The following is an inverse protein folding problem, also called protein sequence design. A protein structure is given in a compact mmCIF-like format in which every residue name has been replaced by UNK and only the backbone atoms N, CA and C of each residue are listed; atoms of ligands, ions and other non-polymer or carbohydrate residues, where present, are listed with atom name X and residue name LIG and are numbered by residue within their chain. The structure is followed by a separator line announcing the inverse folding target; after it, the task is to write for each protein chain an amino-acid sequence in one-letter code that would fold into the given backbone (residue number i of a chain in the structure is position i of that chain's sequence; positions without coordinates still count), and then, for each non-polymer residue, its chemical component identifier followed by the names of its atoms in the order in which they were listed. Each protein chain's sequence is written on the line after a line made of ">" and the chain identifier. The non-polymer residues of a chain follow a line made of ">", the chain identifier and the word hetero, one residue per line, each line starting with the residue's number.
data_IF_974085528641
#
_entry.id   IF_974085528641
#
_cell.length_a   1.000
_cell.length_b   1.000
_cell.length_c   1.000
_cell.angle_alpha   90.00
_cell.angle_beta   90.00
_cell.angle_gamma   90.00
#
_symmetry.space_group_name_H-M   'P 1'
#
loop_
_entity.id
_entity.type
_entity.pdbx_description
1 polymer ?
#
# COMPACT_ATOMS: atom_id res chain seq x y z
N UNK A 1 11.20 8.00 -1.76
CA UNK A 1 10.89 8.56 -2.77
C UNK A 1 10.62 7.85 -4.10
N UNK A 2 11.48 6.59 -3.92
CA UNK A 2 10.67 5.60 -5.24
C UNK A 2 9.72 4.39 -5.00
N UNK A 3 9.19 4.67 -3.46
CA UNK A 3 7.64 3.67 -2.97
C UNK A 3 6.62 5.03 -3.70
N UNK A 4 7.03 6.33 -3.58
CA UNK A 4 5.86 7.36 -3.82
C UNK A 4 5.69 7.25 -5.47
N UNK A 5 7.12 7.30 -5.89
CA UNK A 5 6.98 7.87 -7.86
C UNK A 5 6.66 6.28 -8.31
N UNK A 6 6.71 5.16 -7.90
CA UNK A 6 5.47 4.44 -8.45
C UNK A 6 4.53 3.77 -8.24
N UNK A 7 4.16 4.02 -6.84
CA UNK A 7 2.89 3.62 -6.68
C UNK A 7 2.21 4.37 -6.90
N UNK A 8 2.38 5.97 -7.15
CA UNK A 8 1.71 7.12 -8.08
C UNK A 8 1.43 6.80 -9.21
N UNK A 9 2.66 6.22 -10.03
CA UNK A 9 2.68 5.79 -11.93
C UNK A 9 1.43 4.67 -11.85
N UNK A 10 1.78 3.53 -11.04
CA UNK A 10 0.63 2.50 -10.76
C UNK A 10 -1.02 3.01 -10.92
N UNK A 11 -0.89 3.63 -10.06
CA UNK A 11 -2.40 4.67 -9.77
C UNK A 11 -3.00 5.15 -11.02
N UNK A 12 -1.85 6.31 -11.57
CA UNK A 12 -1.83 6.45 -12.80
C UNK A 12 -2.24 5.67 -14.00
N UNK A 13 -1.51 4.70 -14.74
CA UNK A 13 -2.11 3.69 -15.31
C UNK A 13 -3.13 3.11 -14.90
N UNK A 14 -3.66 2.64 -13.81
CA UNK A 14 -4.94 2.27 -13.53
C UNK A 14 -6.45 2.82 -13.87
N UNK A 15 -6.14 4.36 -13.59
CA UNK A 15 -7.18 4.97 -13.35
C UNK A 15 -7.21 5.43 -14.93
N UNK A 16 -6.40 6.05 -15.86
CA UNK A 16 -5.89 6.33 -17.01
C UNK A 16 -7.15 5.29 -17.97
N UNK A 17 -6.60 3.98 -17.78
CA UNK A 17 -7.15 3.04 -18.65
C UNK A 17 -8.34 2.45 -18.00
N UNK A 18 -9.34 2.92 -18.62
CA UNK A 18 -10.67 2.24 -18.15
C UNK A 18 -11.04 0.56 -18.28
N UNK A 19 -10.30 0.14 -19.33
CA UNK A 19 -10.36 -1.48 -19.25
C UNK A 19 -9.53 -1.95 -18.14
N UNK A 20 -8.35 -1.45 -17.50
CA UNK A 20 -7.52 -2.19 -16.62
C UNK A 20 -8.97 -2.56 -15.51
N UNK A 21 -9.70 -1.27 -15.20
CA UNK A 21 -10.34 -1.44 -14.49
C UNK A 21 -11.39 -2.09 -13.71
N UNK A 22 -11.91 -2.99 -15.26
CA UNK A 22 -12.63 -3.92 -15.24
C UNK A 22 -11.96 -5.24 -15.24
N UNK A 23 -10.56 -5.54 -14.47
CA UNK A 23 -10.64 -6.62 -14.01
C UNK A 23 -10.09 -6.43 -12.59
N UNK A 24 -10.98 -7.50 -11.19
CA UNK A 24 -11.11 -7.51 -10.19
C UNK A 24 -9.33 -7.44 -9.37
N UNK A 25 -8.50 -7.92 -10.32
CA UNK A 25 -7.01 -8.02 -9.81
C UNK A 25 -6.26 -6.80 -10.06
N UNK A 26 -6.92 -5.90 -10.64
CA UNK A 26 -6.26 -4.26 -10.92
C UNK A 26 -6.79 -3.52 -10.00
N UNK A 27 -7.95 -4.01 -9.29
CA UNK A 27 -8.33 -3.38 -7.95
C UNK A 27 -7.73 -3.51 -7.09
N UNK A 28 -6.78 -4.77 -6.63
CA UNK A 28 -6.59 -5.12 -5.73
C UNK A 28 -5.35 -4.47 -5.86
N UNK A 29 -4.81 -4.23 -6.65
CA UNK A 29 -3.23 -3.16 -6.91
C UNK A 29 -3.56 -2.07 -6.96
N UNK A 30 -4.86 -1.43 -6.83
CA UNK A 30 -5.14 0.14 -6.36
C UNK A 30 -5.20 -0.15 -5.29
N UNK A 31 -5.70 -0.92 -4.02
CA UNK A 31 -5.80 -0.91 -2.77
C UNK A 31 -4.43 -0.93 -1.98
N UNK A 32 -3.53 -1.97 -2.64
CA UNK A 32 -1.91 -1.66 -2.30
C UNK A 32 -1.46 -0.84 -2.55
N UNK A 33 -1.31 0.00 -3.90
CA UNK A 33 -0.53 0.93 -4.23
C UNK A 33 -1.38 2.42 -3.29
N UNK A 34 -2.75 2.46 -2.78
CA UNK A 34 -2.96 3.50 -1.94
C UNK A 34 -2.39 3.35 -0.62
N UNK A 35 -2.87 2.23 -0.45
CA UNK A 35 -1.86 1.88 1.05
C UNK A 35 -0.21 2.13 1.34
N UNK A 36 0.46 1.80 0.33
CA UNK A 36 1.69 2.23 0.14
C UNK A 36 2.25 3.80 -0.01
N UNK A 37 1.20 4.07 -0.53
CA UNK A 37 1.60 5.69 -0.34
C UNK A 37 0.93 6.49 1.05
N UNK A 38 -0.26 5.81 1.60
CA UNK A 38 -0.41 6.36 3.04
C UNK A 38 0.95 6.23 4.15
N UNK A 39 1.32 4.80 3.81
CA UNK A 39 2.84 4.78 4.83
C UNK A 39 3.82 5.70 4.14
N UNK A 40 4.01 5.71 2.76
CA UNK A 40 4.66 7.12 2.43
C UNK A 40 4.96 8.08 2.82
N UNK A 41 3.64 9.09 2.98
CA UNK A 41 3.44 10.36 2.80
C UNK A 41 3.37 10.31 4.92
N UNK A 42 2.67 9.41 5.81
CA UNK A 42 2.92 9.70 7.00
C UNK A 42 3.87 9.21 8.09
N UNK A 43 3.84 7.59 7.93
CA UNK A 43 5.15 7.19 8.15
C UNK A 43 6.38 7.43 8.22
N UNK A 44 7.09 7.51 6.62
CA UNK A 44 8.33 7.52 6.57
C UNK A 44 8.88 8.82 6.55
N UNK A 45 8.65 9.99 6.37
CA UNK A 45 8.68 11.69 7.22
C UNK A 45 8.95 11.04 8.07
N UNK A 46 8.25 10.97 8.90
CA UNK A 46 8.06 11.16 10.39
C UNK A 46 9.40 10.14 11.37
N UNK A 47 9.37 9.17 10.50
CA UNK A 47 10.42 8.40 11.05
C UNK A 47 11.48 8.67 10.59
N UNK A 48 11.96 9.40 9.78
CA UNK A 48 13.15 9.66 8.53
C UNK A 48 13.40 11.05 9.33
N UNK A 49 12.56 12.03 9.89
CA UNK A 49 12.95 13.36 10.99
C UNK A 49 13.29 12.96 12.21
N UNK A 50 12.81 12.11 12.76
CA UNK A 50 12.70 11.49 14.10
C UNK A 50 14.32 10.51 13.61
N UNK A 51 15.07 10.01 12.86
CA UNK A 51 16.27 9.56 13.37
C UNK A 51 17.31 10.55 12.65
N UNK A 52 17.04 11.53 11.69
CA UNK A 52 17.62 12.69 12.22
C UNK A 52 18.09 13.42 13.30
N UNK A 53 17.33 13.67 14.19
CA UNK A 53 16.87 14.18 15.28
C UNK A 53 17.76 13.18 16.41
N UNK A 54 17.61 12.15 16.24
CA UNK A 54 18.67 11.16 17.19
C UNK A 54 17.28 10.90 18.58
N UNK A 55 15.98 11.51 18.17
CA UNK A 55 15.04 11.14 19.01
C UNK A 55 13.45 11.31 18.46
N UNK A 56 12.63 10.65 18.98
CA UNK A 56 11.26 10.76 18.57
C UNK A 56 10.68 12.45 18.76
N UNK A 57 10.75 13.32 17.48
CA UNK A 57 10.25 14.33 17.50
C UNK A 57 8.76 15.09 17.84
N UNK A 58 8.15 13.47 17.34
CA UNK A 58 6.06 14.15 17.29
C UNK A 58 5.45 13.49 18.36
N UNK A 59 6.21 13.85 19.98
CA UNK A 59 5.66 13.69 20.54
C UNK A 59 4.63 12.19 21.23
N UNK A 60 4.31 11.79 22.02
CA UNK A 60 3.57 10.24 22.17
C UNK A 60 1.91 10.10 21.56
N UNK A 61 1.41 11.41 21.10
CA UNK A 61 0.14 11.28 20.44
C UNK A 61 0.58 10.35 18.99
N UNK A 62 1.93 11.51 18.26
CA UNK A 62 2.14 11.20 17.04
C UNK A 62 2.77 9.44 17.26
N UNK A 63 3.58 9.32 18.35
CA UNK A 63 4.06 7.87 18.41
C UNK A 63 2.70 6.65 18.08
N UNK A 64 1.78 7.07 19.01
CA UNK A 64 0.26 6.37 18.62
C UNK A 64 0.08 6.26 17.62
N UNK A 65 -0.22 7.51 16.82
CA UNK A 65 -0.92 7.51 15.25
C UNK A 65 0.11 6.93 14.29
N UNK A 66 1.10 7.25 13.86
CA UNK A 66 2.61 6.52 13.37
C UNK A 66 2.57 5.08 13.65
N UNK A 67 2.63 4.62 14.31
CA UNK A 67 2.37 2.79 15.02
C UNK A 67 1.54 2.54 14.44
N UNK A 68 0.13 2.92 14.87
CA UNK A 68 -1.24 2.85 14.09
C UNK A 68 -1.44 2.18 13.16
N UNK A 69 -1.12 3.86 11.98
CA UNK A 69 -1.26 3.90 10.05
C UNK A 69 0.22 3.01 10.13
N UNK A 70 1.09 3.06 10.42
CA UNK A 70 1.61 2.22 9.49
C UNK A 70 1.46 0.69 9.96
N UNK A 71 1.11 0.20 10.71
CA UNK A 71 0.13 -1.21 10.87
C UNK A 71 -0.59 -1.97 10.45
N UNK A 72 -1.59 -0.79 9.90
CA UNK A 72 -2.54 -0.80 9.47
C UNK A 72 -2.67 -0.99 8.24
N UNK A 73 -2.38 0.24 7.71
CA UNK A 73 -1.99 -0.23 6.34
C UNK A 73 -0.74 -1.21 5.37
N UNK A 74 0.09 -1.52 6.04
CA UNK A 74 0.64 -2.96 6.20
C UNK A 74 -0.01 -4.24 6.45
N UNK A 75 -1.10 -4.02 7.17
CA UNK A 75 -1.80 -5.27 7.24
C UNK A 75 -2.81 -5.70 6.08
N UNK A 76 -3.84 -4.39 5.77
CA UNK A 76 -3.93 -3.83 4.55
C UNK A 76 -3.15 -4.80 3.02
N UNK A 77 -2.19 -3.89 2.97
CA UNK A 77 -1.23 -4.66 1.87
C UNK A 77 -0.83 -6.08 1.95
N UNK A 78 -0.83 -6.75 3.08
CA UNK A 78 -0.35 -8.24 3.38
C UNK A 78 -1.40 -9.11 3.06
N UNK A 79 -3.33 -8.73 3.13
CA UNK A 79 -3.80 -9.53 3.35
C UNK A 79 -4.93 -9.52 1.66
N UNK A 80 -4.41 -8.17 0.95
CA UNK A 80 -4.54 -7.99 0.06
C UNK A 80 -3.30 -8.78 -1.12
N UNK A 81 -2.45 -8.99 -0.77
CA UNK A 81 -1.57 -9.76 -1.69
C UNK A 81 -1.88 -11.46 -1.12
N UNK A 82 -2.65 -11.48 -0.17
CA UNK A 82 -2.60 -12.94 -0.11
C UNK A 82 -3.86 -13.26 -0.69
N UNK A 83 -4.96 -12.45 -0.97
CA UNK A 83 -6.30 -12.84 -1.80
C UNK A 83 -5.78 -12.60 -3.38
N UNK A 84 -5.21 -12.19 -3.74
CA UNK A 84 -4.44 -11.85 -5.01
C UNK A 84 -3.71 -13.42 -5.56
N UNK A 85 -2.95 -13.47 -4.52
CA UNK A 85 -2.53 -14.77 -4.82
C UNK A 85 -3.37 -16.05 -4.71
N UNK A 86 -4.22 -16.04 -4.01
CA UNK A 86 -5.31 -16.72 -3.97
C UNK A 86 -5.88 -17.47 -4.81
N UNK A 87 -6.35 -15.52 -6.07
CA UNK A 87 -7.08 -15.20 -7.18
C UNK A 87 -6.56 -15.70 -8.35
N UNK A 88 -5.15 -15.78 -8.75
CA UNK A 88 -3.95 -16.22 -9.48
C UNK A 88 -3.99 -17.87 -9.56
N UNK A 89 -4.22 -18.30 -8.14
CA UNK A 89 -3.93 -19.87 -8.03
C UNK A 89 -5.43 -20.18 -8.67
N UNK A 90 -6.96 -19.70 -8.35
CA UNK A 90 -8.00 -20.28 -9.00
C UNK A 90 -7.37 -20.28 -10.67
N UNK A 91 -7.51 -18.56 -10.87
CA UNK A 91 -7.61 -18.69 -12.58
C UNK A 91 -6.16 -19.75 -12.98
N UNK A 92 -5.10 -19.94 -12.35
CA UNK A 92 -4.52 -21.07 -13.18
C UNK A 92 -4.81 -22.22 -13.10
N UNK A 93 -4.68 -22.82 -11.86
CA UNK A 93 -5.31 -24.08 -11.74
C UNK A 93 -6.32 -24.68 -11.92
N UNK A 94 -7.36 -23.81 -11.67
CA UNK A 94 -8.63 -24.02 -11.04
C UNK A 94 -9.59 -23.38 -12.65
N UNK A 95 -9.51 -23.64 -14.15
CA UNK A 95 -9.92 -22.53 -15.14
C UNK A 95 -11.46 -22.73 -15.41
N UNK A 96 -12.17 -24.05 -14.39
CA UNK A 96 -12.77 -24.58 -15.30
C UNK A 96 -14.29 -24.96 -14.42
N UNK A 97 -13.91 -24.21 -12.61
CA UNK A 97 -14.86 -24.13 -11.78
C UNK A 97 -15.95 -22.91 -11.83
#
# INVERSE_FOLDING_TARGET
>A
IIATICNVIVILVLLKKNTFKKRSVNILLLNIACSDLAISFSGYPLFTASNYAGRWIAGVAGCKIAGFTVYFFSSVTIVTYAYIAYYRYIYVCKPNT
#
